data_IF_322704820967
#
_entry.id   IF_322704820967
#
_cell.length_a   1.000
_cell.length_b   1.000
_cell.length_c   1.000
_cell.angle_alpha   90.00
_cell.angle_beta   90.00
_cell.angle_gamma   90.00
#
_symmetry.space_group_name_H-M   'P 1'
#
loop_
_entity.id
_entity.type
_entity.pdbx_description
1 polymer ?
#
# COMPACT_ATOMS: atom_id res chain seq x y z
N UNK A 1 -9.89 2.75 -57.73
CA UNK A 1 -9.59 1.89 -56.36
C UNK A 1 -10.17 2.80 -55.24
N UNK A 2 -11.02 2.52 -54.24
CA UNK A 2 -10.98 1.17 -53.68
C UNK A 2 -9.97 0.80 -52.77
N UNK A 3 -9.82 0.91 -51.80
CA UNK A 3 -10.62 0.44 -50.54
C UNK A 3 -11.21 0.64 -48.97
N UNK A 4 -12.30 -0.16 -49.15
CA UNK A 4 -13.17 0.03 -47.96
C UNK A 4 -12.79 -0.70 -46.80
N UNK A 5 -12.53 0.20 -45.60
CA UNK A 5 -12.65 -1.12 -44.09
C UNK A 5 -13.44 -1.48 -43.50
N UNK A 6 -13.99 -2.55 -43.41
CA UNK A 6 -14.70 -3.82 -42.73
C UNK A 6 -15.23 -3.29 -41.37
N UNK A 7 -16.59 -3.15 -41.36
CA UNK A 7 -17.30 -3.19 -40.13
C UNK A 7 -17.65 -3.89 -40.01
N UNK A 8 -17.34 -4.73 -38.55
CA UNK A 8 -17.83 -5.87 -37.96
C UNK A 8 -17.32 -5.68 -36.51
N UNK A 9 -17.71 -6.50 -35.47
CA UNK A 9 -19.28 -6.37 -35.13
C UNK A 9 -19.65 -5.97 -33.80
N UNK A 10 -21.16 -5.96 -33.69
CA UNK A 10 -22.12 -5.55 -32.59
C UNK A 10 -22.00 -6.82 -31.14
N UNK A 11 -21.30 -5.96 -30.12
CA UNK A 11 -21.69 -6.70 -28.79
C UNK A 11 -22.55 -7.55 -28.47
N UNK A 12 -23.29 -8.30 -28.13
CA UNK A 12 -24.34 -8.59 -27.19
C UNK A 12 -24.42 -8.26 -26.07
N UNK A 13 -25.81 -7.35 -25.36
CA UNK A 13 -26.09 -6.86 -24.39
C UNK A 13 -26.75 -8.06 -23.68
N UNK A 14 -25.99 -8.35 -22.64
CA UNK A 14 -26.45 -9.28 -21.03
C UNK A 14 -26.18 -8.63 -20.27
N UNK A 15 -27.86 -8.04 -19.79
CA UNK A 15 -27.91 -7.35 -18.22
C UNK A 15 -28.44 -8.79 -17.34
N UNK A 16 -27.65 -8.77 -16.38
CA UNK A 16 -28.39 -9.57 -15.19
C UNK A 16 -29.01 -8.55 -14.13
N UNK A 17 -30.39 -8.47 -14.00
CA UNK A 17 -31.09 -9.14 -13.44
C UNK A 17 -31.12 -8.39 -11.50
N UNK A 18 -31.95 -7.37 -12.38
CA UNK A 18 -32.96 -6.37 -10.76
C UNK A 18 -33.69 -7.73 -10.30
N UNK A 19 -33.42 -8.01 -8.85
CA UNK A 19 -34.15 -7.96 -7.74
C UNK A 19 -34.69 -7.25 -7.06
N UNK A 20 -34.88 -7.07 -6.72
CA UNK A 20 -36.22 -6.21 -5.95
C UNK A 20 -35.85 -6.85 -4.56
N UNK A 21 -35.27 -5.54 -3.66
CA UNK A 21 -35.69 -5.89 -2.31
C UNK A 21 -36.32 -4.79 -1.93
N UNK A 22 -37.51 -5.05 -1.30
CA UNK A 22 -38.55 -3.98 -0.55
C UNK A 22 -38.39 -3.61 0.86
N UNK A 23 -37.98 -2.57 1.31
CA UNK A 23 -38.48 -1.55 2.48
C UNK A 23 -38.06 -2.14 3.74
N UNK A 24 -37.28 -2.17 4.78
CA UNK A 24 -37.73 -1.71 6.35
C UNK A 24 -39.19 -2.30 6.59
N UNK A 25 -38.44 -3.09 8.01
CA UNK A 25 -39.39 -3.09 9.31
C UNK A 25 -38.09 -3.05 10.36
N UNK A 26 -37.53 -1.93 11.45
CA UNK A 26 -38.14 -2.03 12.47
C UNK A 26 -38.19 -2.93 13.33
N UNK A 27 -36.68 -2.79 14.29
CA UNK A 27 -36.33 -3.62 15.05
C UNK A 27 -37.16 -2.89 16.52
N UNK A 28 -38.41 -2.91 16.66
CA UNK A 28 -39.07 -2.87 18.15
C UNK A 28 -39.08 -3.92 18.96
N UNK A 29 -38.14 -4.38 19.66
CA UNK A 29 -38.48 -5.35 21.12
C UNK A 29 -39.58 -5.08 21.56
N UNK A 30 -40.45 -5.78 21.74
CA UNK A 30 -40.80 -5.88 23.55
C UNK A 30 -40.47 -7.28 24.17
N UNK A 31 -40.06 -6.93 25.67
CA UNK A 31 -40.26 -7.96 27.02
C UNK A 31 -41.50 -8.05 27.59
N UNK A 32 -41.76 -9.36 27.56
CA UNK A 32 -42.92 -9.97 28.33
C UNK A 32 -42.75 -11.46 28.07
N UNK A 33 -43.49 -11.92 28.64
CA UNK A 33 -43.45 -12.41 29.90
C UNK A 33 -44.28 -13.63 30.58
N UNK A 34 -43.65 -14.96 31.15
CA UNK A 34 -44.28 -15.99 31.92
C UNK A 34 -45.66 -16.33 31.27
N UNK A 35 -45.59 -17.84 31.19
CA UNK A 35 -46.32 -18.38 31.95
C UNK A 35 -47.43 -19.02 31.48
N UNK A 36 -47.54 -20.66 31.69
CA UNK A 36 -48.27 -21.72 31.29
C UNK A 36 -48.16 -22.07 30.04
N UNK A 37 -48.01 -23.33 29.87
CA UNK A 37 -48.37 -24.73 30.69
C UNK A 37 -48.34 -26.09 29.83
N UNK A 38 -48.20 -27.24 30.37
CA UNK A 38 -48.48 -28.70 29.91
C UNK A 38 -47.80 -28.84 28.74
N UNK A 39 -47.37 -30.14 29.11
CA UNK A 39 -47.12 -31.63 29.32
C UNK A 39 -48.17 -32.27 27.58
N UNK A 40 -47.18 -32.97 26.91
CA UNK A 40 -47.74 -33.52 25.62
C UNK A 40 -46.53 -34.16 24.83
N UNK A 41 -46.65 -35.03 24.39
CA UNK A 41 -45.84 -36.13 23.65
C UNK A 41 -44.17 -36.12 23.96
N UNK A 42 -43.64 -36.70 25.00
CA UNK A 42 -42.60 -37.88 25.18
C UNK A 42 -42.24 -38.71 23.89
N UNK A 43 -41.78 -39.13 23.81
CA UNK A 43 -41.27 -40.16 22.77
C UNK A 43 -41.48 -40.05 21.03
N UNK A 44 -40.98 -39.61 20.06
CA UNK A 44 -40.17 -40.00 18.68
C UNK A 44 -38.89 -39.69 18.61
N UNK A 45 -37.89 -40.43 18.99
CA UNK A 45 -36.38 -40.70 18.12
C UNK A 45 -35.51 -39.33 18.13
N UNK A 46 -34.37 -39.34 19.21
CA UNK A 46 -33.69 -40.58 19.70
C UNK A 46 -33.12 -40.96 18.51
N UNK A 47 -32.51 -40.79 17.79
CA UNK A 47 -31.81 -41.34 16.12
C UNK A 47 -31.70 -39.90 15.20
N UNK A 48 -30.20 -39.77 15.79
CA UNK A 48 -29.45 -39.09 14.53
C UNK A 48 -28.30 -39.00 15.24
N UNK A 49 -27.83 -39.55 16.79
CA UNK A 49 -25.95 -39.21 16.82
C UNK A 49 -25.34 -40.43 16.28
N UNK A 50 -25.93 -41.29 15.39
CA UNK A 50 -24.39 -41.99 15.27
C UNK A 50 -23.93 -42.39 13.68
N UNK A 51 -23.92 -41.51 13.08
CA UNK A 51 -23.68 -41.40 11.95
C UNK A 51 -22.62 -40.21 11.41
N UNK A 52 -21.80 -40.19 12.00
CA UNK A 52 -20.54 -39.48 11.59
C UNK A 52 -19.04 -39.74 12.18
N UNK A 53 -18.92 -41.72 12.63
CA UNK A 53 -17.86 -42.07 12.92
C UNK A 53 -18.15 -43.15 12.27
N UNK A 54 -17.43 -43.44 11.02
CA UNK A 54 -16.91 -44.40 10.10
C UNK A 54 -17.10 -44.13 8.83
N UNK A 55 -15.53 -43.26 8.42
CA UNK A 55 -14.93 -43.35 7.28
C UNK A 55 -13.78 -42.11 7.04
N UNK A 56 -12.83 -42.39 7.92
CA UNK A 56 -11.55 -42.19 8.43
C UNK A 56 -11.06 -43.52 7.01
N UNK A 57 -11.10 -43.06 5.80
CA UNK A 57 -10.23 -44.15 5.08
C UNK A 57 -8.69 -43.62 5.88
N UNK A 58 -8.13 -44.70 6.41
CA UNK A 58 -6.52 -45.00 6.40
C UNK A 58 -6.08 -44.99 4.88
N UNK A 59 -5.72 -43.86 4.27
CA UNK A 59 -5.07 -43.96 3.36
C UNK A 59 -3.68 -44.96 3.03
N UNK A 60 -3.50 -46.17 2.66
CA UNK A 60 -1.96 -47.00 3.17
C UNK A 60 -0.82 -46.31 2.16
N UNK A 61 -1.62 -45.42 1.60
CA UNK A 61 -0.57 -44.66 0.81
C UNK A 61 0.21 -43.23 1.77
N UNK A 62 -0.29 -43.22 2.79
CA UNK A 62 0.57 -41.99 3.52
C UNK A 62 1.81 -41.76 3.67
N UNK A 63 2.34 -41.40 3.40
CA UNK A 63 4.01 -41.47 3.43
C UNK A 63 4.05 -40.89 4.83
N UNK A 64 5.23 -41.38 5.42
CA UNK A 64 5.45 -40.67 7.01
C UNK A 64 5.27 -39.74 6.78
N UNK A 65 5.81 -38.62 8.02
CA UNK A 65 5.35 -37.12 7.91
C UNK A 65 7.12 -37.36 8.20
N UNK A 66 7.35 -36.46 6.65
CA UNK A 66 8.77 -36.27 7.01
C UNK A 66 9.44 -35.37 8.05
N UNK A 67 10.43 -35.13 9.14
CA UNK A 67 10.38 -34.24 10.66
C UNK A 67 11.37 -33.55 9.71
N UNK A 68 11.78 -33.14 8.60
CA UNK A 68 12.46 -32.57 8.07
C UNK A 68 10.99 -31.46 7.03
N UNK A 69 9.61 -31.63 7.17
CA UNK A 69 9.07 -30.50 6.57
C UNK A 69 9.40 -29.65 7.36
N UNK A 70 9.93 -28.09 7.26
CA UNK A 70 9.63 -27.13 7.80
C UNK A 70 8.10 -26.78 8.10
N UNK A 71 7.31 -26.90 9.73
CA UNK A 71 6.04 -26.64 9.50
C UNK A 71 5.45 -25.48 9.14
N UNK A 72 5.20 -25.48 7.83
CA UNK A 72 5.21 -24.32 6.74
C UNK A 72 3.66 -23.76 6.91
N UNK A 73 3.78 -22.48 7.55
CA UNK A 73 2.20 -21.85 7.11
C UNK A 73 3.20 -21.66 5.34
N UNK A 74 2.54 -22.81 4.44
CA UNK A 74 2.69 -22.70 3.56
C UNK A 74 1.58 -23.14 2.93
N UNK A 75 0.59 -21.78 2.76
CA UNK A 75 -0.54 -21.59 1.79
C UNK A 75 -0.26 -20.27 1.16
N UNK A 76 1.05 -19.95 0.76
CA UNK A 76 1.42 -18.39 -0.15
C UNK A 76 2.14 -19.04 -1.50
N UNK A 77 1.58 -20.29 -2.41
CA UNK A 77 2.11 -19.98 -3.64
C UNK A 77 1.05 -19.60 -4.39
N UNK A 78 1.60 -17.96 -4.57
CA UNK A 78 2.47 -17.44 -5.91
C UNK A 78 4.00 -17.67 -6.32
N UNK A 79 4.26 -16.99 -7.25
CA UNK A 79 6.02 -16.76 -7.28
C UNK A 79 6.42 -15.86 -6.38
N UNK A 80 6.37 -16.31 -4.87
CA UNK A 80 6.99 -15.71 -3.33
C UNK A 80 8.04 -16.18 -3.48
N UNK A 81 8.72 -17.40 -3.97
CA UNK A 81 10.14 -18.03 -3.93
C UNK A 81 11.52 -16.94 -4.41
N UNK A 82 11.11 -15.39 -4.04
CA UNK A 82 12.29 -14.52 -4.09
C UNK A 82 12.04 -13.43 -3.58
N UNK A 83 12.12 -13.27 -2.42
CA UNK A 83 11.52 -12.59 -1.57
C UNK A 83 12.29 -12.84 -0.22
N UNK A 84 13.39 -11.76 -0.03
CA UNK A 84 14.65 -12.47 1.24
C UNK A 84 14.46 -11.41 2.01
N UNK A 85 15.02 -11.34 3.43
CA UNK A 85 15.04 -10.49 4.30
C UNK A 85 16.47 -10.54 4.57
N UNK A 86 17.60 -9.01 4.35
CA UNK A 86 18.88 -8.64 4.94
C UNK A 86 18.55 -7.72 6.08
N UNK A 87 18.60 -8.08 7.49
CA UNK A 87 18.42 -7.03 8.16
C UNK A 87 16.92 -6.19 8.09
N UNK A 88 17.33 -4.95 8.12
CA UNK A 88 15.75 -3.93 8.19
C UNK A 88 15.89 -4.08 6.46
N UNK A 89 16.06 -4.38 5.68
CA UNK A 89 15.88 -4.58 4.24
C UNK A 89 15.60 -5.49 3.33
N UNK A 90 14.71 -5.40 2.94
CA UNK A 90 13.74 -6.20 2.22
C UNK A 90 14.14 -6.49 0.52
N UNK A 91 14.69 -7.42 0.05
CA UNK A 91 14.98 -8.32 -0.86
C UNK A 91 13.70 -8.66 -1.92
N UNK A 92 13.66 -8.45 -3.35
CA UNK A 92 12.89 -9.51 -3.81
C UNK A 92 12.81 -8.91 -5.17
N UNK A 93 12.67 -9.89 -6.24
CA UNK A 93 12.43 -9.67 -7.47
C UNK A 93 11.59 -8.87 -8.00
N UNK A 94 12.17 -8.18 -9.35
CA UNK A 94 12.04 -7.18 -9.52
C UNK A 94 9.84 -7.28 -10.08
N UNK A 95 9.63 -8.59 -10.13
CA UNK A 95 8.36 -9.26 -10.64
C UNK A 95 7.74 -9.97 -9.69
N UNK A 96 8.47 -9.97 -8.22
CA UNK A 96 8.14 -10.09 -7.05
C UNK A 96 6.70 -9.83 -6.79
N UNK A 97 5.37 -10.22 -6.08
CA UNK A 97 4.40 -9.49 -5.85
C UNK A 97 4.32 -9.87 -4.00
N UNK A 98 4.25 -9.04 -3.31
CA UNK A 98 4.24 -8.66 -1.80
C UNK A 98 3.26 -9.04 -1.62
N UNK A 99 2.89 -9.97 -0.26
CA UNK A 99 1.48 -10.02 -0.07
C UNK A 99 0.81 -9.51 0.91
N UNK A 100 -0.70 -9.58 0.77
CA UNK A 100 -1.45 -8.30 0.80
C UNK A 100 -2.00 -8.11 2.51
N UNK A 101 -0.65 -7.99 3.21
CA UNK A 101 0.06 -7.76 4.35
C UNK A 101 0.58 -6.39 4.43
N UNK A 102 0.37 -5.40 5.06
CA UNK A 102 0.64 -4.04 5.08
C UNK A 102 1.96 -3.74 5.62
N UNK A 103 2.62 -3.26 4.43
CA UNK A 103 4.28 -3.16 4.61
C UNK A 103 5.33 -2.52 5.61
N UNK A 104 3.99 -1.61 6.21
CA UNK A 104 4.72 -0.26 7.47
C UNK A 104 3.72 -1.22 8.53
N UNK A 105 2.43 -1.31 8.97
CA UNK A 105 1.91 -1.69 10.30
C UNK A 105 1.96 -3.26 10.46
N UNK A 106 1.98 -4.22 9.24
CA UNK A 106 2.14 -5.77 9.24
C UNK A 106 0.52 -5.84 9.72
N UNK A 107 -0.77 -4.65 9.30
CA UNK A 107 -1.77 -5.43 9.45
C UNK A 107 -2.64 -6.02 8.37
N UNK A 108 -3.56 -6.28 8.04
CA UNK A 108 -3.67 -6.87 6.97
C UNK A 108 -4.30 -6.19 5.88
N UNK A 109 -4.44 -6.00 4.57
CA UNK A 109 -4.70 -5.26 3.88
C UNK A 109 -5.93 -5.21 3.08
N UNK A 110 -6.75 -4.51 2.46
CA UNK A 110 -8.08 -5.00 2.06
C UNK A 110 -7.65 -5.21 0.37
N UNK A 111 -6.73 -5.76 -0.14
CA UNK A 111 -6.53 -5.89 -1.63
C UNK A 111 -5.80 -4.53 -2.28
N UNK A 112 -5.66 -3.43 -1.27
CA UNK A 112 -4.82 -1.72 -2.05
C UNK A 112 -3.40 -2.50 -2.11
N UNK A 113 -3.00 -2.46 -3.24
CA UNK A 113 -1.60 -1.74 -3.81
C UNK A 113 -1.52 -0.86 -4.10
N UNK A 114 -0.69 0.01 -3.56
CA UNK A 114 0.47 1.28 -3.99
C UNK A 114 1.57 0.68 -5.44
N UNK A 115 0.76 0.63 -6.63
CA UNK A 115 2.20 0.91 -7.61
C UNK A 115 3.01 2.17 -7.70
N UNK A 116 4.16 1.60 -7.01
CA UNK A 116 4.84 2.95 -7.39
C UNK A 116 6.42 2.23 -8.43
N UNK A 117 7.05 3.42 -9.49
CA UNK A 117 8.32 3.51 -10.16
C UNK A 117 9.71 4.23 -8.76
N UNK A 118 10.07 3.32 -8.66
CA UNK A 118 11.39 3.42 -8.00
C UNK A 118 12.83 3.65 -9.07
N UNK A 119 13.07 4.90 -8.97
CA UNK A 119 14.36 4.72 -9.45
C UNK A 119 15.56 5.01 -9.03
N UNK A 120 16.90 4.19 -8.81
CA UNK A 120 18.05 4.81 -8.22
C UNK A 120 18.91 5.62 -9.00
N UNK A 121 19.41 6.45 -8.74
CA UNK A 121 20.42 7.46 -8.74
C UNK A 121 21.38 6.70 -8.31
N UNK A 122 22.81 6.24 -8.81
CA UNK A 122 24.24 5.81 -8.45
C UNK A 122 24.88 7.48 -8.27
N UNK A 123 24.93 7.95 -6.89
CA UNK A 123 25.57 9.16 -6.10
C UNK A 123 26.53 9.74 -6.93
N UNK A 124 27.74 8.62 -7.89
CA UNK A 124 29.12 8.90 -8.43
C UNK A 124 28.47 9.29 -9.86
N UNK A 125 27.19 9.17 -10.37
CA UNK A 125 27.09 9.85 -11.72
C UNK A 125 26.36 11.96 -10.86
N UNK A 126 26.24 12.20 -10.09
CA UNK A 126 25.93 13.27 -9.52
C UNK A 126 27.19 13.91 -9.71
N UNK A 127 28.38 13.80 -9.55
CA UNK A 127 29.61 14.30 -9.80
C UNK A 127 29.81 14.88 -11.30
N UNK A 128 29.37 13.96 -11.91
CA UNK A 128 29.50 14.41 -13.75
C UNK A 128 28.96 15.41 -14.06
N UNK A 129 27.68 16.10 -12.65
CA UNK A 129 27.30 17.48 -12.92
C UNK A 129 28.26 18.55 -13.03
N UNK A 130 29.46 18.53 -13.06
CA UNK A 130 30.19 18.90 -12.41
C UNK A 130 30.63 19.42 -13.98
N UNK A 131 30.96 18.90 -14.63
CA UNK A 131 31.99 18.45 -15.85
C UNK A 131 31.09 19.33 -16.99
N UNK A 132 29.80 18.34 -17.13
CA UNK A 132 28.59 19.20 -18.31
C UNK A 132 27.18 18.38 -17.67
N UNK A 133 26.55 19.48 -17.67
CA UNK A 133 24.67 19.13 -17.60
C UNK A 133 24.61 18.41 -18.31
N UNK A 134 24.83 18.47 -19.89
CA UNK A 134 24.71 17.59 -21.11
C UNK A 134 24.97 16.40 -21.27
N UNK A 135 26.29 16.28 -20.79
CA UNK A 135 26.48 14.48 -20.27
C UNK A 135 26.21 13.84 -19.47
N UNK A 136 26.09 14.74 -17.98
CA UNK A 136 24.92 14.07 -17.21
C UNK A 136 23.68 13.81 -17.72
N UNK A 137 22.94 14.21 -18.24
CA UNK A 137 21.68 14.04 -18.75
C UNK A 137 22.04 12.64 -19.18
N UNK A 138 22.40 12.53 -20.46
CA UNK A 138 22.48 11.23 -21.24
C UNK A 138 23.05 10.16 -20.68
N UNK A 139 23.90 10.11 -19.53
CA UNK A 139 24.09 9.03 -18.46
C UNK A 139 23.09 9.02 -17.69
N UNK A 140 22.77 9.78 -17.40
CA UNK A 140 21.83 9.32 -16.35
C UNK A 140 20.62 8.62 -16.96
N UNK A 141 19.95 8.80 -18.35
CA UNK A 141 19.26 8.71 -18.75
C UNK A 141 19.37 6.86 -18.82
N UNK A 142 20.45 6.81 -19.55
CA UNK A 142 21.16 5.21 -19.86
C UNK A 142 21.69 4.42 -18.63
N UNK A 143 21.72 4.66 -17.28
CA UNK A 143 22.26 4.11 -16.11
C UNK A 143 21.36 4.34 -15.48
N UNK A 144 19.97 4.71 -15.56
CA UNK A 144 19.05 5.05 -14.46
C UNK A 144 18.30 3.63 -14.78
N UNK A 145 18.45 2.62 -13.93
CA UNK A 145 17.57 1.18 -13.19
C UNK A 145 16.66 1.94 -12.73
N UNK A 146 15.36 1.35 -13.64
CA UNK A 146 13.94 1.49 -12.89
C UNK A 146 13.18 0.37 -12.13
N UNK A 147 12.60 -0.06 -11.34
CA UNK A 147 11.89 -1.28 -10.38
C UNK A 147 10.36 -0.42 -10.52
N UNK A 148 8.79 -1.28 -11.23
CA UNK A 148 7.94 -1.08 -10.72
C UNK A 148 7.20 -1.91 -9.51
N UNK A 149 7.23 -1.46 -8.79
CA UNK A 149 6.92 -2.57 -7.38
C UNK A 149 5.27 -2.40 -7.02
N UNK A 150 4.54 -2.81 -6.21
CA UNK A 150 3.43 -3.34 -5.71
C UNK A 150 3.28 -3.12 -4.11
N UNK A 151 3.14 -1.81 -3.99
CA UNK A 151 3.25 -2.16 -1.76
C UNK A 151 2.10 -1.88 -1.64
N UNK A 152 1.59 -2.93 -0.99
CA UNK A 152 0.47 -3.14 -0.05
C UNK A 152 0.49 -2.41 1.22
N UNK A 153 -0.63 -1.21 0.97
CA UNK A 153 -0.91 -0.60 2.30
C UNK A 153 -1.71 -0.27 3.15
N UNK A 154 -2.19 -0.64 4.11
CA UNK A 154 -3.46 -0.43 5.08
C UNK A 154 -4.07 1.02 4.93
N UNK A 155 -5.15 0.92 5.12
CA UNK A 155 -6.19 2.50 5.04
C UNK A 155 -5.60 3.41 6.28
N UNK A 156 -5.29 2.84 7.52
CA UNK A 156 -4.29 3.68 8.34
C UNK A 156 -3.63 4.33 7.73
N UNK A 157 -2.06 3.87 7.48
CA UNK A 157 -1.37 4.91 6.40
C UNK A 157 -1.47 5.68 5.31
N UNK A 158 -2.47 4.68 4.77
CA UNK A 158 -2.96 5.67 3.00
C UNK A 158 -3.88 7.15 4.14
N UNK A 159 -4.40 6.89 4.56
CA UNK A 159 -5.06 8.32 5.49
C UNK A 159 -4.13 9.07 6.00
N UNK A 160 -3.27 8.43 7.10
CA UNK A 160 -1.97 9.87 7.15
C UNK A 160 -1.09 10.58 5.97
N UNK A 161 -0.73 9.50 4.95
CA UNK A 161 -0.08 10.11 4.20
C UNK A 161 -0.44 11.28 3.08
N UNK A 162 -2.36 11.08 3.09
CA UNK A 162 -3.06 11.94 2.31
C UNK A 162 -2.71 13.46 3.40
N UNK A 163 -2.91 12.90 4.12
CA UNK A 163 -2.79 14.23 5.61
C UNK A 163 -1.55 14.73 5.54
N UNK A 164 -0.05 13.74 5.30
CA UNK A 164 0.87 14.56 5.07
C UNK A 164 1.29 15.16 4.10
N UNK A 165 0.96 14.85 2.56
CA UNK A 165 0.72 15.84 1.47
C UNK A 165 -0.44 16.80 1.52
N UNK A 166 -1.55 16.62 1.72
CA UNK A 166 -2.32 17.90 2.60
C UNK A 166 -1.76 18.96 2.93
N UNK A 167 -1.20 18.40 4.14
CA UNK A 167 -0.21 19.61 4.94
C UNK A 167 1.05 20.03 3.84
N UNK A 168 1.81 19.49 3.30
CA UNK A 168 3.01 20.16 2.67
C UNK A 168 2.32 20.87 1.62
N UNK A 169 1.31 20.49 0.77
CA UNK A 169 0.73 21.60 -0.20
C UNK A 169 0.21 22.93 0.76
N UNK A 170 -0.39 22.97 1.52
CA UNK A 170 -0.55 23.98 3.02
C UNK A 170 0.39 24.81 3.06
N UNK A 171 1.72 24.11 3.74
CA UNK A 171 3.22 25.29 3.93
C UNK A 171 3.81 25.36 2.15
N UNK A 172 3.39 24.95 1.23
CA UNK A 172 4.24 25.16 -0.27
C UNK A 172 3.54 25.98 -0.53
N UNK A 173 2.15 26.39 -0.42
CA UNK A 173 1.77 27.11 -1.11
C UNK A 173 1.49 28.94 -0.23
N UNK A 174 0.98 28.30 1.42
CA UNK A 174 1.15 29.69 2.32
C UNK A 174 2.11 30.47 2.25
N UNK A 175 3.48 29.43 2.63
CA UNK A 175 4.68 30.45 2.38
C UNK A 175 5.26 31.21 1.15
N UNK A 176 5.10 31.13 0.13
CA UNK A 176 4.74 31.95 -0.87
C UNK A 176 3.40 33.31 -0.75
N UNK A 177 2.32 32.71 -0.65
CA UNK A 177 1.13 33.70 -0.55
C UNK A 177 2.01 34.78 0.57
N UNK A 178 2.80 34.25 1.64
CA UNK A 178 2.96 35.26 2.87
C UNK A 178 4.47 35.89 2.61
N UNK A 179 4.82 35.56 1.56
CA UNK A 179 6.26 36.31 0.98
C UNK A 179 5.72 37.16 0.33
N UNK A 180 4.80 37.11 -0.41
CA UNK A 180 4.66 37.85 -1.18
C UNK A 180 4.05 38.99 -0.84
N UNK A 181 3.11 39.01 0.17
CA UNK A 181 2.41 39.89 1.11
C UNK A 181 3.14 40.94 1.82
N UNK A 182 4.35 39.95 2.53
CA UNK A 182 5.08 40.80 2.93
C UNK A 182 6.15 41.60 1.91
N UNK A 183 6.69 41.67 0.91
CA UNK A 183 6.78 42.34 -0.46
C UNK A 183 5.93 43.83 -0.42
N UNK A 184 4.71 43.36 -0.71
CA UNK A 184 3.48 44.45 -1.07
C UNK A 184 3.21 45.33 -0.06
N UNK A 185 4.14 44.67 1.48
CA UNK A 185 3.89 45.92 2.59
C UNK A 185 4.80 46.42 2.71
N UNK A 186 6.10 46.14 2.05
CA UNK A 186 6.96 47.11 1.81
C UNK A 186 7.01 48.57 1.25
N UNK A 187 7.09 49.51 1.86
CA UNK A 187 6.99 50.88 1.29
C UNK A 187 5.29 51.46 1.61
N UNK A 188 4.81 51.14 2.59
CA UNK A 188 3.26 51.61 2.86
C UNK A 188 3.42 52.11 4.28
N UNK A 189 4.82 52.09 5.04
CA UNK A 189 4.70 53.17 6.19
C UNK A 189 5.70 52.58 7.17
N UNK A 190 5.83 53.30 8.10
CA UNK A 190 6.89 52.65 9.00
C UNK A 190 6.44 51.21 10.18
N UNK A 191 5.38 51.62 10.31
CA UNK A 191 4.04 50.38 10.93
C UNK A 191 4.36 49.03 9.91
N UNK A 192 3.81 49.58 8.82
CA UNK A 192 3.69 48.23 7.72
C UNK A 192 4.88 47.81 7.17
N UNK A 193 6.20 48.23 7.16
CA UNK A 193 7.23 48.05 7.03
C UNK A 193 8.16 47.09 7.97
N UNK A 194 8.12 47.14 9.26
CA UNK A 194 8.11 46.03 10.50
C UNK A 194 7.16 45.21 10.17
N UNK A 195 6.07 45.21 9.93
CA UNK A 195 5.57 44.22 9.81
C UNK A 195 5.55 43.14 8.49
N UNK A 196 6.09 43.81 7.50
CA UNK A 196 6.03 43.01 5.88
C UNK A 196 7.83 42.58 6.28
N UNK A 197 8.81 42.81 6.79
CA UNK A 197 9.85 42.58 7.17
C UNK A 197 9.62 40.78 7.83
N UNK A 198 8.93 40.91 9.34
CA UNK A 198 8.34 39.89 9.99
C UNK A 198 7.72 38.64 8.58
N UNK A 199 6.44 39.58 7.65
CA UNK A 199 5.89 38.21 6.94
C UNK A 199 7.23 37.73 5.78
N UNK A 200 7.77 38.61 5.39
CA UNK A 200 9.41 38.14 4.65
C UNK A 200 9.74 37.25 5.15
N UNK A 201 10.37 36.84 6.57
CA UNK A 201 11.29 36.22 7.27
C UNK A 201 10.18 34.95 6.87
N UNK A 202 9.26 34.79 7.91
CA UNK A 202 8.40 33.58 8.30
C UNK A 202 7.88 33.67 7.05
N UNK A 203 7.57 33.86 5.76
CA UNK A 203 7.19 33.16 4.11
C UNK A 203 8.43 32.51 4.05
N UNK A 204 9.65 32.72 3.95
CA UNK A 204 10.53 32.34 3.43
C UNK A 204 11.15 31.26 4.50
N UNK A 205 10.91 31.38 5.91
CA UNK A 205 11.37 30.27 6.64
C UNK A 205 10.09 29.04 6.67
N UNK A 206 9.31 29.42 6.64
CA UNK A 206 7.54 28.45 6.25
C UNK A 206 7.84 27.34 5.00
N UNK A 207 8.58 28.22 4.26
CA UNK A 207 8.59 27.70 2.82
C UNK A 207 9.61 26.79 2.64
N UNK A 208 10.75 26.98 3.41
CA UNK A 208 11.76 26.41 3.64
C UNK A 208 11.62 25.24 4.40
N UNK A 209 10.89 25.09 5.55
CA UNK A 209 10.56 24.14 6.51
C UNK A 209 9.53 23.51 5.68
N UNK A 210 8.82 23.82 4.93
CA UNK A 210 7.82 22.92 4.27
C UNK A 210 8.50 22.46 3.17
N UNK A 211 8.98 22.67 2.08
CA UNK A 211 9.79 21.94 1.32
C UNK A 211 10.94 20.67 1.87
N UNK A 212 11.26 20.95 3.01
CA UNK A 212 12.23 20.02 3.95
C UNK A 212 10.99 18.82 4.17
N UNK A 213 9.73 19.84 5.23
CA UNK A 213 9.07 18.26 5.66
C UNK A 213 8.27 17.40 4.10
N UNK A 214 8.19 18.18 2.78
CA UNK A 214 7.77 17.32 2.00
C UNK A 214 8.78 16.28 1.52
N UNK A 215 9.97 16.83 1.64
CA UNK A 215 10.48 15.74 1.07
C UNK A 215 11.09 14.38 2.10
N UNK A 216 11.13 15.09 3.32
CA UNK A 216 11.50 14.04 4.29
C UNK A 216 10.32 12.72 4.51
N UNK A 217 8.81 14.12 4.87
CA UNK A 217 7.84 12.97 5.55
C UNK A 217 6.92 12.59 4.20
N UNK A 218 6.84 12.44 2.93
CA UNK A 218 6.36 11.94 1.61
C UNK A 218 6.86 10.40 1.41
N UNK A 219 8.30 10.55 1.74
CA UNK A 219 8.75 9.15 1.02
C UNK A 219 8.47 8.17 2.30
N UNK A 220 7.69 7.01 1.96
CA UNK A 220 7.16 6.31 2.38
C UNK A 220 7.99 5.22 2.35
N UNK A 221 8.82 4.58 1.44
CA UNK A 221 9.56 3.55 1.12
C UNK A 221 10.89 4.31 0.16
N UNK A 222 12.50 3.73 0.73
CA UNK A 222 13.40 4.04 0.07
C UNK A 222 14.08 3.34 -0.29
N UNK A 223 14.23 3.22 -2.08
CA UNK A 223 15.23 2.24 -2.36
C UNK A 223 16.73 2.14 -1.94
N UNK A 224 17.51 1.43 -1.55
CA UNK A 224 18.79 1.14 -1.12
C UNK A 224 19.65 1.09 -2.71
N UNK A 225 19.44 -0.33 -3.24
CA UNK A 225 19.79 -0.24 -4.32
C UNK A 225 18.91 -1.41 -5.10
N UNK A 226 19.29 -1.63 -7.26
CA UNK A 226 18.16 -1.69 -7.91
C UNK A 226 19.30 -2.64 -8.54
N UNK A 227 19.41 -3.75 -8.28
CA UNK A 227 20.28 -4.62 -9.11
C UNK A 227 19.32 -4.87 -10.05
N UNK A 228 19.74 -6.13 -11.25
CA UNK A 228 19.26 -6.24 -12.82
C UNK A 228 18.21 -7.23 -12.32
N UNK A 229 18.05 -8.14 -11.35
CA UNK A 229 16.82 -9.24 -10.91
C UNK A 229 16.26 -8.78 -9.53
N UNK A 230 17.24 -7.85 -8.78
CA UNK A 230 17.06 -8.11 -7.45
C UNK A 230 16.36 -6.48 -7.05
N UNK A 231 15.53 -6.00 -5.91
CA UNK A 231 15.21 -4.85 -5.47
C UNK A 231 15.49 -3.69 -4.03
N UNK A 232 16.19 -3.61 -3.43
CA UNK A 232 16.49 -3.57 -2.01
C UNK A 232 15.52 -2.31 -1.48
N UNK A 233 14.32 -2.58 -0.76
CA UNK A 233 13.91 -2.15 -0.09
C UNK A 233 14.01 -1.77 1.38
N UNK A 234 13.84 -0.29 1.79
CA UNK A 234 14.15 0.23 3.51
C UNK A 234 12.82 0.13 3.83
N UNK A 235 12.20 0.14 5.19
CA UNK A 235 11.52 0.95 5.63
C UNK A 235 10.10 -0.02 6.11
N UNK A 236 10.63 -1.16 5.73
CA UNK A 236 9.23 -2.45 6.49
C UNK A 236 9.05 -2.65 7.92
N UNK A 237 8.05 -2.86 8.74
CA UNK A 237 7.80 -3.33 9.97
C UNK A 237 8.78 -4.41 10.19
N UNK A 238 9.50 -4.63 11.45
CA UNK A 238 10.32 -5.79 11.95
C UNK A 238 9.52 -7.03 11.40
N UNK A 239 8.29 -6.80 12.25
CA UNK A 239 7.56 -8.40 12.21
C UNK A 239 7.76 -8.50 10.53
N UNK A 240 7.18 -8.08 9.88
CA UNK A 240 6.89 -8.19 8.26
C UNK A 240 8.22 -8.62 7.69
N UNK A 241 8.88 -8.46 7.68
CA UNK A 241 10.30 -8.69 7.67
C UNK A 241 10.71 -9.82 8.42
N UNK A 242 10.38 -10.76 9.01
CA UNK A 242 10.50 -11.54 9.75
C UNK A 242 10.02 -13.00 9.03
N UNK A 243 8.94 -12.64 8.42
CA UNK A 243 8.21 -13.56 7.76
C UNK A 243 9.31 -14.01 6.78
N UNK A 244 10.09 -13.50 5.92
CA UNK A 244 10.52 -14.05 4.83
C UNK A 244 11.93 -14.37 5.81
N UNK A 245 12.69 -15.54 4.63
CA UNK A 245 14.05 -15.79 5.13
C UNK A 245 14.73 -15.12 5.37
N UNK A 246 15.75 -15.35 5.78
CA UNK A 246 17.32 -14.58 5.65
C UNK A 246 18.06 -15.09 4.48
N UNK A 247 18.75 -13.70 3.81
CA UNK A 247 19.17 -14.00 2.61
C UNK A 247 20.80 -14.65 2.72
N UNK A 248 20.63 -15.85 2.80
CA UNK A 248 22.34 -16.18 3.09
C UNK A 248 23.00 -16.13 1.49
N UNK A 249 24.10 -16.09 1.62
CA UNK A 249 25.00 -15.82 0.39
C UNK A 249 25.60 -17.39 -0.07
#
# INVERSE_FOLDING_TARGET
MMLRWPRAGSRPSSKPFSDNVPSRNLFVRPLNARGFGFDMMSRVAQFDSCESTRMAIDNPYQTPINPYTPTSNSAFIGPQGQIYRKGRILIMHRDATLPDICFKSNEPTAGYRLRRKLSWHNQWIALAILLNVLIYLLIAIIVSKRATVMIPLSDHWRVLRRKRIRNAWVLCLGGPILFVAGIMMMGQGPDAELAGSFCLMAGGLILLFGLFYAIFRTRLVTPVMIDEHFVHLKGAHPEFLNRFEAYSF
#
